data_IF_499043874541
#
_entry.id   IF_499043874541
#
_cell.length_a   1.000
_cell.length_b   1.000
_cell.length_c   1.000
_cell.angle_alpha   90.00
_cell.angle_beta   90.00
_cell.angle_gamma   90.00
#
_symmetry.space_group_name_H-M   'P 1'
#
loop_
_entity.id
_entity.type
_entity.pdbx_description
1 polymer ?
#
# COMPACT_ATOMS: atom_id res chain seq x y z
N UNK A 1 46.08 60.44 -11.65
CA UNK A 1 45.82 60.24 -12.66
C UNK A 1 46.62 58.48 -13.14
N UNK A 2 46.05 57.60 -12.73
CA UNK A 2 46.51 56.47 -12.75
C UNK A 2 45.30 55.16 -13.09
N UNK A 3 45.75 54.63 -14.01
CA UNK A 3 44.70 54.09 -15.06
C UNK A 3 44.05 53.21 -14.33
N UNK A 4 42.48 53.12 -14.12
CA UNK A 4 41.64 51.97 -14.10
C UNK A 4 41.33 50.69 -15.31
N UNK A 5 42.75 49.99 -14.66
CA UNK A 5 42.38 48.93 -15.76
C UNK A 5 40.82 47.82 -15.54
N UNK A 6 40.24 47.71 -16.86
CA UNK A 6 39.59 47.26 -17.35
C UNK A 6 39.74 45.22 -16.91
N UNK A 7 39.16 45.15 -15.58
CA UNK A 7 39.02 44.06 -15.10
C UNK A 7 37.85 42.90 -16.20
N UNK A 8 38.46 43.12 -17.44
CA UNK A 8 37.51 42.19 -18.48
C UNK A 8 37.18 40.86 -17.70
N UNK A 9 35.78 40.43 -17.02
CA UNK A 9 35.69 39.07 -16.18
C UNK A 9 35.44 38.05 -17.29
N UNK A 10 36.09 37.34 -18.19
CA UNK A 10 36.08 36.19 -18.72
C UNK A 10 35.10 35.55 -18.33
N UNK A 11 33.99 35.14 -19.04
CA UNK A 11 32.97 34.16 -18.85
C UNK A 11 34.00 33.09 -19.41
N UNK A 12 34.67 32.34 -18.25
CA UNK A 12 35.01 31.17 -18.99
C UNK A 12 33.68 29.68 -19.18
N UNK A 13 33.90 29.79 -20.73
CA UNK A 13 32.57 28.78 -21.03
C UNK A 13 32.53 27.48 -20.05
N UNK A 14 31.68 27.54 -19.16
CA UNK A 14 31.35 26.39 -18.23
C UNK A 14 31.06 24.90 -19.87
N UNK A 15 31.68 23.95 -20.01
CA UNK A 15 30.74 23.16 -20.47
C UNK A 15 30.45 22.10 -19.62
N UNK A 16 29.25 22.64 -19.60
CA UNK A 16 27.95 22.24 -18.72
C UNK A 16 27.62 20.44 -19.31
N UNK A 17 28.52 19.33 -18.72
CA UNK A 17 28.83 17.93 -19.23
C UNK A 17 27.06 17.48 -18.50
N UNK A 18 25.91 17.45 -18.84
CA UNK A 18 24.61 17.86 -18.63
C UNK A 18 24.60 16.12 -18.70
N UNK A 19 25.02 14.99 -17.55
CA UNK A 19 24.99 13.80 -17.41
C UNK A 19 23.56 13.62 -17.03
N UNK A 20 22.17 13.06 -18.01
CA UNK A 20 21.34 12.48 -17.36
C UNK A 20 21.78 11.27 -16.89
N UNK A 21 20.89 11.60 -15.35
CA UNK A 21 21.13 9.90 -15.09
C UNK A 21 19.64 10.00 -14.89
N UNK A 22 18.75 8.35 -14.67
CA UNK A 22 17.68 8.48 -14.15
C UNK A 22 17.35 8.89 -12.92
N UNK A 23 16.44 9.67 -12.97
CA UNK A 23 16.18 10.01 -11.24
C UNK A 23 15.16 9.21 -11.32
N UNK A 24 15.74 8.27 -9.79
CA UNK A 24 14.87 7.36 -8.89
C UNK A 24 13.46 8.56 -8.30
N UNK A 25 12.49 8.67 -8.94
CA UNK A 25 11.63 9.34 -7.54
C UNK A 25 11.18 8.56 -6.56
N UNK A 26 11.22 8.95 -5.27
CA UNK A 26 11.12 8.27 -4.24
C UNK A 26 9.26 8.54 -3.42
N UNK A 27 8.63 8.16 -3.10
CA UNK A 27 7.29 8.68 -2.77
C UNK A 27 6.98 8.43 -1.11
N UNK A 28 7.95 9.39 -0.16
CA UNK A 28 6.92 9.12 1.00
C UNK A 28 5.94 9.41 1.09
N UNK A 29 4.84 8.36 1.68
CA UNK A 29 3.62 8.74 1.88
C UNK A 29 3.24 8.13 3.40
N UNK A 30 1.97 8.81 4.44
CA UNK A 30 1.65 8.43 5.23
C UNK A 30 1.52 6.90 5.24
N UNK A 31 1.38 6.40 6.76
CA UNK A 31 1.08 4.98 6.54
C UNK A 31 0.11 4.65 5.97
N UNK A 32 -0.56 3.97 5.48
CA UNK A 32 -1.80 3.95 4.40
C UNK A 32 -3.39 3.42 5.76
N UNK A 33 -3.71 4.34 5.26
CA UNK A 33 -5.48 3.96 6.33
C UNK A 33 -6.01 2.75 5.58
N UNK A 34 -6.63 1.65 6.24
CA UNK A 34 -6.88 0.49 6.12
C UNK A 34 -7.81 1.14 5.38
N UNK A 35 -7.85 -0.30 4.07
CA UNK A 35 -9.01 0.30 2.85
C UNK A 35 -10.26 0.46 3.44
N UNK A 36 -10.84 1.35 3.56
CA UNK A 36 -12.10 1.20 3.94
C UNK A 36 -13.42 0.91 2.78
N UNK A 37 -13.00 0.30 1.74
CA UNK A 37 -13.63 0.01 0.28
C UNK A 37 -14.11 -1.65 1.10
N UNK A 38 -15.76 -1.65 0.36
CA UNK A 38 -16.27 -3.00 -0.26
C UNK A 38 -15.36 -3.51 -1.18
N UNK A 39 -14.84 -3.21 -1.89
CA UNK A 39 -13.91 -4.00 -3.13
C UNK A 39 -12.95 -4.81 -1.86
N UNK A 40 -12.29 -4.72 -0.97
CA UNK A 40 -11.88 -5.33 -0.42
C UNK A 40 -12.38 -6.55 0.52
N UNK A 41 -13.15 -6.94 0.37
CA UNK A 41 -14.23 -8.06 0.12
C UNK A 41 -14.13 -9.33 -0.75
N UNK A 42 -14.35 -8.37 -2.09
CA UNK A 42 -14.67 -8.80 -3.38
C UNK A 42 -13.54 -9.09 -3.82
N UNK A 43 -12.82 -8.56 -3.80
CA UNK A 43 -11.26 -8.62 -4.61
C UNK A 43 -10.17 -9.87 -4.38
N UNK A 44 -10.48 -10.42 -3.34
CA UNK A 44 -9.64 -11.33 -3.06
C UNK A 44 -9.97 -12.78 -3.89
N UNK A 45 -11.05 -12.81 -4.80
CA UNK A 45 -11.41 -13.82 -5.71
C UNK A 45 -11.70 -12.62 -6.98
N UNK A 46 -10.77 -13.14 -8.40
CA UNK A 46 -10.88 -12.97 -9.55
C UNK A 46 -12.66 -13.23 -9.94
N UNK A 47 -12.66 -12.20 -11.02
CA UNK A 47 -14.24 -12.19 -11.66
C UNK A 47 -14.24 -13.58 -12.13
N UNK A 48 -13.56 -14.25 -12.37
CA UNK A 48 -13.48 -15.89 -13.15
C UNK A 48 -13.89 -16.96 -11.56
N UNK A 49 -13.91 -16.37 -10.77
CA UNK A 49 -13.61 -17.08 -9.78
C UNK A 49 -15.05 -17.07 -8.93
N UNK A 50 -15.40 -15.92 -9.42
CA UNK A 50 -17.06 -15.89 -8.47
C UNK A 50 -17.84 -16.33 -9.81
N UNK A 51 -17.54 -16.31 -10.49
CA UNK A 51 -18.49 -16.61 -12.02
C UNK A 51 -18.25 -18.43 -12.22
N UNK A 52 -16.84 -19.11 -11.96
CA UNK A 52 -16.81 -20.28 -11.64
C UNK A 52 -18.13 -20.97 -10.28
N UNK A 53 -18.06 -20.05 -9.17
CA UNK A 53 -18.27 -20.11 -8.23
C UNK A 53 -20.20 -20.20 -8.43
N UNK A 54 -20.48 -19.61 -9.05
CA UNK A 54 -21.87 -19.47 -9.48
C UNK A 54 -22.03 -20.09 -10.49
N UNK A 55 -21.48 -20.85 -11.64
CA UNK A 55 -21.86 -21.70 -12.50
C UNK A 55 -21.84 -23.63 -11.52
N UNK A 56 -21.39 -23.24 -10.45
CA UNK A 56 -20.90 -24.55 -9.94
C UNK A 56 -22.27 -24.66 -9.47
N UNK A 57 -22.89 -23.87 -8.33
CA UNK A 57 -23.95 -23.72 -7.14
C UNK A 57 -25.27 -24.39 -8.39
N UNK A 58 -25.07 -23.40 -9.52
CA UNK A 58 -26.66 -23.37 -10.31
C UNK A 58 -26.40 -24.78 -11.53
N UNK A 59 -25.13 -25.23 -11.34
CA UNK A 59 -24.94 -26.62 -12.01
C UNK A 59 -25.35 -28.02 -10.74
N UNK A 60 -25.29 -27.52 -9.53
CA UNK A 60 -25.45 -28.76 -8.36
C UNK A 60 -26.94 -28.37 -8.15
N UNK A 61 -27.31 -27.15 -8.00
CA UNK A 61 -28.95 -26.95 -8.01
C UNK A 61 -30.06 -27.62 -9.14
N UNK A 62 -29.28 -27.35 -10.63
CA UNK A 62 -30.36 -27.93 -11.40
C UNK A 62 -29.70 -29.95 -11.38
N UNK A 63 -29.18 -30.21 -11.18
CA UNK A 63 -28.71 -31.36 -11.36
C UNK A 63 -29.92 -32.17 -9.86
N UNK A 64 -29.75 -31.19 -8.84
CA UNK A 64 -30.76 -32.05 -7.69
C UNK A 64 -32.30 -32.11 -7.58
N UNK A 65 -32.63 -30.72 -8.80
CA UNK A 65 -34.02 -30.32 -9.00
C UNK A 65 -34.41 -31.78 -10.27
N UNK A 66 -33.22 -31.86 -11.48
CA UNK A 66 -33.77 -32.87 -12.47
C UNK A 66 -34.33 -34.21 -11.77
N UNK A 67 -33.16 -34.78 -10.28
CA UNK A 67 -33.34 -35.50 -9.46
C UNK A 67 -34.30 -36.19 -8.74
N UNK A 68 -34.86 -35.04 -8.54
CA UNK A 68 -36.20 -34.76 -7.52
C UNK A 68 -37.32 -34.83 -8.44
N UNK A 69 -37.43 -35.31 -9.78
CA UNK A 69 -38.33 -35.57 -10.92
C UNK A 69 -39.67 -34.82 -10.69
N UNK A 70 -39.52 -33.58 -10.37
CA UNK A 70 -40.75 -33.01 -10.96
C UNK A 70 -41.36 -32.88 -12.04
N UNK A 71 -43.18 -33.29 -11.96
CA UNK A 71 -43.86 -33.30 -13.03
C UNK A 71 -44.33 -31.97 -13.32
N UNK A 72 -44.35 -30.90 -12.98
CA UNK A 72 -44.25 -29.55 -12.05
C UNK A 72 -43.90 -28.99 -13.93
N UNK A 73 -44.92 -28.09 -14.33
CA UNK A 73 -44.43 -27.66 -15.86
C UNK A 73 -43.70 -26.28 -15.50
N UNK A 74 -43.21 -25.43 -16.10
CA UNK A 74 -42.14 -24.64 -16.45
C UNK A 74 -41.66 -24.00 -14.98
N UNK A 75 -43.02 -23.31 -14.18
CA UNK A 75 -42.98 -22.20 -13.26
C UNK A 75 -42.28 -23.37 -12.00
N UNK A 76 -43.05 -24.34 -12.13
CA UNK A 76 -42.93 -24.93 -10.68
C UNK A 76 -41.24 -25.85 -10.95
N UNK A 77 -40.83 -25.75 -12.13
CA UNK A 77 -39.51 -26.48 -12.26
C UNK A 77 -38.16 -24.94 -11.53
N UNK A 78 -38.65 -23.58 -11.96
CA UNK A 78 -38.09 -22.56 -11.67
C UNK A 78 -37.58 -21.94 -10.10
N UNK A 79 -38.97 -22.27 -9.58
CA UNK A 79 -39.35 -22.50 -8.16
C UNK A 79 -38.85 -23.33 -7.43
N UNK A 80 -38.97 -24.36 -7.96
CA UNK A 80 -37.69 -25.78 -7.65
C UNK A 80 -36.17 -26.06 -7.83
N UNK A 81 -36.05 -25.28 -8.75
CA UNK A 81 -34.21 -25.12 -9.11
C UNK A 81 -33.83 -23.62 -8.03
N UNK A 82 -34.60 -22.90 -8.11
CA UNK A 82 -34.26 -21.47 -6.64
C UNK A 82 -34.28 -21.92 -5.65
N UNK A 83 -35.24 -22.96 -5.01
CA UNK A 83 -35.18 -23.54 -3.74
C UNK A 83 -33.98 -24.19 -3.61
N UNK A 84 -33.26 -25.30 -4.60
CA UNK A 84 -32.15 -26.04 -4.48
C UNK A 84 -30.78 -24.61 -4.70
N UNK A 85 -30.86 -24.21 -5.31
CA UNK A 85 -29.79 -23.07 -5.44
C UNK A 85 -29.74 -22.51 -3.62
N UNK A 86 -30.58 -22.21 -3.35
CA UNK A 86 -30.87 -21.57 -1.69
C UNK A 86 -30.11 -22.51 -1.11
N UNK A 87 -30.92 -23.57 -1.07
CA UNK A 87 -29.65 -25.00 -0.17
C UNK A 87 -28.64 -24.88 -0.01
N UNK A 88 -28.47 -25.41 -1.76
CA UNK A 88 -26.50 -25.47 -2.47
C UNK A 88 -25.93 -23.92 -1.76
N UNK A 89 -26.18 -22.95 -2.06
CA UNK A 89 -25.56 -22.11 -1.13
C UNK A 89 -25.32 -21.60 0.13
N UNK A 90 -26.52 -22.34 1.09
CA UNK A 90 -26.73 -22.32 2.85
C UNK A 90 -25.68 -23.58 3.17
N UNK A 91 -25.63 -24.44 2.22
CA UNK A 91 -24.33 -25.75 2.45
C UNK A 91 -23.23 -25.05 2.60
N UNK A 92 -23.17 -24.31 1.34
CA UNK A 92 -21.35 -23.61 0.79
C UNK A 92 -21.21 -22.33 2.20
N UNK A 93 -21.90 -21.79 2.40
CA UNK A 93 -21.92 -20.84 3.77
C UNK A 93 -21.51 -21.71 4.88
N UNK A 94 -21.71 -22.91 5.22
CA UNK A 94 -21.38 -23.63 6.22
C UNK A 94 -22.82 -23.74 7.34
N UNK A 95 -24.07 -23.01 6.66
CA UNK A 95 -25.32 -22.85 7.31
C UNK A 95 -25.56 -24.28 7.13
N UNK A 96 -25.43 -25.26 7.58
CA UNK A 96 -26.49 -26.59 7.28
C UNK A 96 -27.57 -26.59 8.56
N UNK A 97 -29.07 -26.58 7.99
CA UNK A 97 -30.13 -26.65 8.56
C UNK A 97 -30.69 -28.10 9.18
N UNK A 98 -31.22 -28.77 10.03
CA UNK A 98 -31.36 -30.32 9.97
C UNK A 98 -32.62 -30.54 9.07
N UNK A 99 -33.31 -29.32 8.38
CA UNK A 99 -34.60 -30.07 7.15
C UNK A 99 -33.77 -30.40 6.17
N UNK A 100 -32.39 -30.03 6.09
CA UNK A 100 -31.30 -30.70 4.68
C UNK A 100 -31.27 -32.24 4.61
N UNK A 101 -30.97 -32.95 5.79
CA UNK A 101 -30.84 -34.07 5.99
C UNK A 101 -31.37 -34.97 5.64
N UNK A 102 -32.95 -34.53 5.55
CA UNK A 102 -33.69 -36.02 5.06
C UNK A 102 -33.93 -36.30 3.28
N UNK A 103 -33.35 -35.37 2.63
CA UNK A 103 -33.69 -35.52 1.20
C UNK A 103 -32.21 -36.00 0.53
N UNK A 104 -30.97 -36.09 1.39
CA UNK A 104 -30.05 -36.80 0.46
C UNK A 104 -30.27 -37.93 0.75
N UNK A 105 -30.53 -38.53 2.13
CA UNK A 105 -30.75 -39.97 2.27
C UNK A 105 -31.02 -41.29 1.26
N UNK A 106 -31.70 -40.65 -0.23
CA UNK A 106 -31.92 -41.34 -0.76
C UNK A 106 -31.81 -41.99 -2.18
N UNK A 107 -30.31 -40.71 -2.23
CA UNK A 107 -29.41 -41.95 -3.16
C UNK A 107 -27.79 -41.59 -3.35
N UNK A 108 -27.20 -43.21 -2.97
CA UNK A 108 -26.23 -42.74 -2.37
C UNK A 108 -24.78 -42.31 -3.79
N UNK A 109 -25.41 -42.56 -4.62
CA UNK A 109 -24.50 -41.48 -5.78
C UNK A 109 -24.48 -40.16 -5.56
N UNK A 110 -25.63 -39.75 -5.42
CA UNK A 110 -25.64 -38.44 -4.88
C UNK A 110 -24.90 -37.80 -4.05
N UNK A 111 -24.83 -38.42 -2.93
CA UNK A 111 -23.80 -38.02 -1.43
C UNK A 111 -22.47 -38.02 -1.92
N UNK A 112 -21.91 -39.21 -2.30
CA UNK A 112 -20.23 -39.25 -2.60
C UNK A 112 -20.26 -37.87 -3.86
N UNK A 113 -21.29 -37.76 -4.82
CA UNK A 113 -21.05 -36.41 -5.48
C UNK A 113 -21.00 -35.32 -4.79
N UNK A 114 -22.07 -34.58 -4.19
CA UNK A 114 -21.91 -33.77 -2.88
C UNK A 114 -20.95 -33.67 -2.42
N UNK A 115 -20.03 -34.82 -1.89
CA UNK A 115 -19.30 -34.66 -0.89
C UNK A 115 -17.83 -34.30 -1.65
N UNK A 116 -17.69 -34.86 -3.17
CA UNK A 116 -16.41 -33.90 -3.79
C UNK A 116 -16.45 -32.20 -4.23
N UNK A 117 -17.85 -32.16 -4.23
CA UNK A 117 -18.12 -30.68 -4.80
C UNK A 117 -18.03 -29.54 -3.52
N UNK A 118 -18.33 -30.62 -2.42
CA UNK A 118 -18.25 -29.92 -1.03
C UNK A 118 -17.05 -29.72 -0.52
N UNK A 119 -16.09 -30.71 -0.49
CA UNK A 119 -14.71 -30.56 -0.12
C UNK A 119 -13.74 -29.63 -1.44
N UNK A 120 -14.82 -29.40 -2.68
CA UNK A 120 -13.70 -28.53 -3.52
C UNK A 120 -13.66 -27.13 -2.76
N UNK A 121 -15.21 -26.32 -2.99
CA UNK A 121 -15.62 -25.55 -2.43
C UNK A 121 -15.14 -25.12 -0.69
N UNK A 122 -15.32 -25.90 -0.02
CA UNK A 122 -14.58 -26.16 1.49
C UNK A 122 -13.43 -25.45 1.24
N UNK A 123 -12.32 -25.86 0.55
CA UNK A 123 -10.69 -25.78 0.01
C UNK A 123 -10.92 -24.41 -0.73
N UNK A 124 -12.11 -23.85 -1.70
CA UNK A 124 -12.00 -22.77 -2.35
C UNK A 124 -12.56 -21.78 -0.94
N UNK A 125 -13.36 -21.44 -0.40
CA UNK A 125 -13.71 -21.13 0.49
C UNK A 125 -12.94 -20.23 2.21
N UNK A 126 -12.68 -21.64 2.40
CA UNK A 126 -12.05 -21.91 3.87
C UNK A 126 -10.48 -21.64 3.61
N UNK A 127 -9.53 -21.86 2.51
CA UNK A 127 -8.57 -21.72 2.44
C UNK A 127 -7.95 -20.56 1.54
N UNK A 128 -8.60 -20.65 0.21
CA UNK A 128 -8.30 -19.55 -0.83
C UNK A 128 -8.94 -18.17 -0.44
N UNK A 129 -10.35 -18.55 -0.04
CA UNK A 129 -10.95 -17.23 0.20
C UNK A 129 -10.15 -16.96 1.78
N UNK A 130 -10.33 -17.01 2.60
CA UNK A 130 -10.15 -16.98 3.61
C UNK A 130 -8.53 -16.76 4.08
N UNK A 131 -7.59 -17.04 3.89
CA UNK A 131 -6.01 -16.91 3.16
C UNK A 131 -6.09 -14.98 2.29
N UNK A 132 -6.78 -15.21 1.30
CA UNK A 132 -6.35 -14.05 0.59
C UNK A 132 -7.00 -12.71 1.41
N UNK A 133 -8.00 -12.82 1.47
CA UNK A 133 -8.76 -11.94 2.62
C UNK A 133 -7.55 -11.43 3.43
N UNK A 134 -7.00 -11.98 4.28
CA UNK A 134 -6.25 -11.72 5.49
C UNK A 134 -4.82 -11.21 4.46
N UNK A 135 -4.42 -11.73 3.20
CA UNK A 135 -3.10 -11.09 2.70
C UNK A 135 -3.51 -10.06 2.31
N UNK A 136 -4.88 -9.66 1.83
CA UNK A 136 -5.39 -8.48 1.38
C UNK A 136 -5.91 -6.88 2.71
N UNK A 137 -5.55 -7.57 3.91
CA UNK A 137 -5.86 -6.66 5.18
C UNK A 137 -4.78 -6.85 5.66
N UNK A 138 -3.57 -7.55 5.45
CA UNK A 138 -2.19 -7.18 6.02
C UNK A 138 -1.40 -6.75 5.01
N UNK A 139 -1.37 -6.78 3.71
CA UNK A 139 -0.57 -6.00 3.03
C UNK A 139 -1.52 -4.79 2.76
N UNK A 140 -1.34 -3.56 3.01
CA UNK A 140 -2.25 -2.01 2.95
C UNK A 140 -1.71 -1.72 0.93
N UNK A 141 -2.81 -1.52 1.01
CA UNK A 141 -2.58 -1.14 -0.70
C UNK A 141 -1.83 0.45 -1.01
N UNK A 142 -0.65 0.12 -1.66
CA UNK A 142 -0.14 1.45 -1.80
C UNK A 142 -1.19 2.48 -2.46
N UNK A 143 -0.67 3.76 -1.61
CA UNK A 143 -1.08 4.97 -1.91
C UNK A 143 -0.87 4.75 -3.67
N UNK A 144 -1.91 5.29 -4.58
CA UNK A 144 -1.79 5.70 -5.86
C UNK A 144 -0.27 6.67 -6.05
N UNK A 145 0.71 5.76 -7.06
CA UNK A 145 1.61 6.89 -7.63
C UNK A 145 1.23 6.98 -8.63
N UNK A 146 2.30 8.40 -8.98
CA UNK A 146 2.16 9.03 -10.35
C UNK A 146 2.78 8.22 -10.92
N UNK A 147 1.65 7.56 -12.34
CA UNK A 147 2.58 6.92 -13.54
C UNK A 147 3.55 7.25 -14.34
N UNK A 148 3.56 8.61 -14.25
CA UNK A 148 4.52 9.70 -15.01
C UNK A 148 4.61 10.78 -14.37
N UNK A 149 5.52 11.79 -14.93
CA UNK A 149 5.89 13.05 -14.69
C UNK A 149 4.52 14.42 -14.62
N UNK A 150 4.23 13.77 -15.52
CA UNK A 150 2.91 15.06 -15.90
C UNK A 150 1.82 14.09 -14.53
N UNK A 151 1.88 13.72 -14.39
CA UNK A 151 0.88 13.08 -13.17
C UNK A 151 1.04 13.69 -11.99
N UNK A 152 2.72 13.64 -11.84
CA UNK A 152 3.25 14.49 -10.77
C UNK A 152 2.27 16.16 -10.50
N UNK A 153 2.63 16.72 -11.41
CA UNK A 153 1.99 18.34 -11.37
C UNK A 153 0.00 18.49 -11.17
N UNK A 154 -0.41 16.95 -11.14
CA UNK A 154 -1.84 17.06 -11.54
C UNK A 154 -2.13 16.29 -9.76
N UNK A 155 -1.66 15.67 -9.17
CA UNK A 155 -1.58 15.47 -8.11
C UNK A 155 -1.11 16.59 -6.92
N UNK A 156 -2.12 16.74 -6.06
CA UNK A 156 -2.21 17.87 -4.81
C UNK A 156 -0.95 17.46 -3.66
N UNK A 157 0.57 16.90 -4.22
CA UNK A 157 1.28 16.45 -3.32
C UNK A 157 2.42 17.42 -3.64
N UNK A 158 2.76 18.09 -2.33
CA UNK A 158 3.89 18.38 -1.72
C UNK A 158 5.05 17.74 -2.53
N UNK A 159 6.07 19.14 -3.41
CA UNK A 159 7.15 17.98 -3.95
C UNK A 159 8.59 19.02 -3.27
N UNK A 160 9.26 18.21 -2.30
CA UNK A 160 10.38 18.75 -1.95
C UNK A 160 11.51 18.60 -2.66
N UNK A 161 12.25 19.97 -3.21
CA UNK A 161 13.00 20.02 -3.93
C UNK A 161 14.52 19.85 -3.01
N UNK A 162 15.57 18.63 -3.18
CA UNK A 162 16.04 18.21 -1.83
C UNK A 162 18.07 18.72 -2.34
N UNK A 163 17.61 19.62 -3.37
CA UNK A 163 19.06 20.40 -3.72
C UNK A 163 19.25 21.31 -3.04
N UNK A 164 19.89 21.74 -2.67
CA UNK A 164 20.55 22.61 -1.37
C UNK A 164 21.60 23.19 -1.51
N UNK A 165 21.70 24.66 -1.91
CA UNK A 165 22.77 25.75 -2.20
C UNK A 165 22.63 26.30 -0.85
N UNK A 166 23.89 26.18 -0.35
CA UNK A 166 24.45 27.41 0.79
C UNK A 166 25.04 28.73 0.28
N UNK A 167 24.61 29.42 0.58
CA UNK A 167 25.22 30.39 0.32
C UNK A 167 25.90 31.37 1.71
N UNK A 168 27.46 31.35 1.49
CA UNK A 168 28.05 31.45 2.73
C UNK A 168 27.92 33.05 3.21
N UNK A 169 28.08 34.10 2.05
CA UNK A 169 27.67 35.84 2.38
C UNK A 169 27.13 35.78 3.32
N UNK A 170 25.39 35.11 2.62
CA UNK A 170 24.28 35.92 2.94
C UNK A 170 23.87 34.73 4.26
N UNK A 171 24.62 33.84 4.46
CA UNK A 171 24.00 33.16 5.30
C UNK A 171 22.47 31.84 4.93
N UNK A 172 22.22 32.23 3.43
CA UNK A 172 20.99 31.63 3.29
C UNK A 172 21.10 30.42 2.54
N UNK A 173 19.80 29.72 2.57
CA UNK A 173 19.92 28.52 1.98
C UNK A 173 18.95 28.10 0.69
N UNK A 174 19.41 28.02 -0.45
CA UNK A 174 18.86 28.26 -1.29
C UNK A 174 18.56 26.79 -2.58
N UNK A 175 17.22 26.90 -2.99
CA UNK A 175 17.23 25.25 -3.67
C UNK A 175 17.94 25.74 -5.38
N UNK A 176 18.77 24.91 -6.14
CA UNK A 176 19.13 25.54 -7.16
C UNK A 176 18.20 25.43 -8.67
N UNK A 177 17.30 24.29 -8.15
CA UNK A 177 16.13 24.12 -8.62
C UNK A 177 15.29 24.74 -8.94
N UNK A 178 14.55 25.38 -7.90
CA UNK A 178 13.54 26.17 -7.58
C UNK A 178 13.39 27.83 -8.06
N UNK A 179 15.21 27.83 -7.78
CA UNK A 179 15.45 29.72 -7.26
C UNK A 179 16.59 29.83 -8.67
N UNK A 180 16.63 29.24 -9.21
CA UNK A 180 17.41 29.26 -10.52
C UNK A 180 16.96 28.67 -11.75
N UNK A 181 17.48 27.33 -11.78
CA UNK A 181 16.76 26.41 -12.78
C UNK A 181 15.29 26.82 -13.52
N UNK A 182 14.36 26.31 -12.87
CA UNK A 182 13.04 26.48 -13.40
C UNK A 182 12.98 28.19 -13.99
N UNK A 183 13.40 29.43 -13.08
CA UNK A 183 13.03 30.63 -13.80
C UNK A 183 13.98 31.03 -14.65
N UNK A 184 14.80 30.09 -15.31
CA UNK A 184 15.52 30.68 -16.05
C UNK A 184 15.09 30.06 -17.72
N UNK A 185 14.97 28.48 -17.13
CA UNK A 185 14.03 27.36 -18.20
C UNK A 185 12.53 28.20 -18.65
N UNK A 186 12.31 28.77 -17.75
CA UNK A 186 11.14 29.58 -18.36
C UNK A 186 11.25 30.76 -19.57
N UNK A 187 12.45 31.56 -18.80
CA UNK A 187 12.79 32.61 -20.07
C UNK A 187 13.43 32.39 -21.65
N UNK A 188 13.32 31.16 -21.85
CA UNK A 188 13.60 30.47 -22.69
C UNK A 188 12.13 30.17 -23.81
N UNK A 189 12.35 30.88 -24.97
CA UNK A 189 11.07 30.87 -25.75
C UNK A 189 11.07 29.89 -26.63
N UNK A 190 11.85 29.05 -26.41
CA UNK A 190 12.27 27.44 -27.57
C UNK A 190 11.60 26.68 -26.69
N UNK A 191 11.06 26.75 -25.52
CA UNK A 191 10.49 25.28 -24.95
C UNK A 191 9.10 25.22 -25.48
N UNK A 192 9.25 24.48 -25.59
CA UNK A 192 7.69 23.50 -26.09
C UNK A 192 6.55 23.73 -25.13
N UNK A 193 5.55 24.44 -25.33
CA UNK A 193 4.36 24.51 -24.72
C UNK A 193 3.76 23.62 -23.58
N UNK A 194 3.93 22.37 -23.98
CA UNK A 194 3.71 21.24 -22.95
C UNK A 194 4.55 21.82 -21.81
N UNK A 195 6.10 21.07 -22.10
CA UNK A 195 7.02 21.52 -20.92
C UNK A 195 6.78 22.80 -19.76
N UNK A 196 6.57 23.71 -21.31
CA UNK A 196 6.63 24.78 -19.90
C UNK A 196 5.35 25.37 -19.06
N UNK A 197 4.40 24.66 -19.63
CA UNK A 197 2.87 24.40 -18.64
C UNK A 197 3.01 23.03 -17.38
N UNK A 198 4.52 22.48 -17.66
CA UNK A 198 4.44 21.44 -16.40
C UNK A 198 5.15 22.20 -15.64
N UNK A 199 5.87 23.10 -16.14
CA UNK A 199 7.12 23.93 -15.24
C UNK A 199 6.38 24.99 -14.73
N UNK A 200 5.24 25.60 -14.82
CA UNK A 200 4.75 26.75 -14.23
C UNK A 200 3.49 26.10 -13.43
N UNK A 201 3.02 24.34 -13.77
CA UNK A 201 2.73 23.57 -12.61
C UNK A 201 3.48 23.41 -11.35
N UNK A 202 4.53 22.76 -11.58
CA UNK A 202 5.45 21.84 -11.16
C UNK A 202 6.36 23.45 -10.04
N UNK A 203 6.59 24.15 -10.47
CA UNK A 203 7.00 25.58 -9.32
C UNK A 203 6.41 25.76 -8.21
N UNK A 204 5.35 26.35 -7.85
CA UNK A 204 4.26 26.09 -7.01
C UNK A 204 4.05 24.91 -5.92
N UNK A 205 4.12 24.07 -6.71
CA UNK A 205 4.32 22.86 -5.26
C UNK A 205 5.67 22.28 -5.24
N UNK A 206 6.44 22.97 -5.69
CA UNK A 206 7.95 22.86 -4.58
C UNK A 206 8.26 23.65 -3.67
N UNK A 207 8.24 22.85 -2.58
CA UNK A 207 8.80 23.39 -1.54
C UNK A 207 10.64 23.04 -1.23
N UNK A 208 10.66 24.60 -0.43
CA UNK A 208 12.18 24.64 -0.34
C UNK A 208 12.69 23.66 0.60
N UNK A 209 13.66 23.10 0.97
CA UNK A 209 14.01 21.95 2.19
C UNK A 209 14.46 23.09 3.57
N UNK A 210 14.11 24.50 3.27
CA UNK A 210 14.28 25.43 4.77
C UNK A 210 12.90 25.27 5.01
N UNK A 211 12.12 25.76 4.10
CA UNK A 211 10.75 25.94 4.33
C UNK A 211 10.22 24.77 5.44
N UNK A 212 10.65 23.60 4.96
CA UNK A 212 9.85 22.22 5.59
C UNK A 212 10.56 21.94 7.26
N UNK A 213 11.43 22.11 7.42
CA UNK A 213 11.61 22.50 9.03
C UNK A 213 11.25 23.23 9.98
N UNK A 214 11.04 24.65 9.39
CA UNK A 214 10.21 25.54 10.07
C UNK A 214 9.23 25.99 11.06
N UNK A 215 8.41 24.55 10.21
CA UNK A 215 6.98 24.68 10.40
C UNK A 215 6.21 23.64 11.68
N UNK A 216 6.95 22.67 11.42
CA UNK A 216 7.05 21.54 12.41
C UNK A 216 7.58 21.11 13.77
N UNK A 217 7.58 21.76 14.61
CA UNK A 217 8.12 21.32 16.24
C UNK A 217 7.55 20.29 16.38
N UNK A 218 8.34 19.24 15.86
CA UNK A 218 7.74 17.26 16.11
C UNK A 218 7.31 16.61 15.46
N UNK A 219 6.73 15.82 15.07
CA UNK A 219 5.60 15.31 14.60
C UNK A 219 5.30 14.98 12.65
N UNK A 220 6.44 15.43 12.44
CA UNK A 220 6.77 14.85 10.83
C UNK A 220 6.79 13.74 10.44
N UNK A 221 6.20 12.52 10.34
CA UNK A 221 6.49 11.60 9.60
C UNK A 221 7.00 10.77 9.02
N UNK A 222 7.45 12.36 7.83
CA UNK A 222 8.08 12.06 6.25
C UNK A 222 9.53 12.04 6.90
N UNK A 223 10.31 10.93 6.76
CA UNK A 223 11.88 10.12 6.36
C UNK A 223 12.46 10.91 5.37
N UNK A 224 13.15 11.56 5.27
CA UNK A 224 13.62 12.19 3.91
C UNK A 224 15.03 11.01 3.68
N UNK A 225 14.68 10.25 2.72
CA UNK A 225 15.84 9.72 2.20
C UNK A 225 16.87 10.29 1.39
N UNK A 226 18.33 10.93 1.44
CA UNK A 226 18.87 11.98 0.82
C UNK A 226 19.59 10.44 -0.61
N UNK A 227 19.49 10.63 -1.35
CA UNK A 227 20.32 10.28 -2.72
C UNK A 227 21.36 10.74 -2.48
N UNK A 228 22.42 10.10 -2.21
CA UNK A 228 23.79 10.76 -2.79
C UNK A 228 23.98 10.18 -3.71
N UNK A 229 24.59 10.75 -4.89
CA UNK A 229 25.23 10.24 -6.06
C UNK A 229 26.55 9.77 -5.82
N UNK A 230 26.83 8.26 -6.16
CA UNK A 230 28.40 7.51 -5.79
C UNK A 230 28.61 7.67 -7.31
N UNK A 231 30.14 8.00 -7.34
CA UNK A 231 30.81 7.95 -8.73
C UNK A 231 30.20 6.40 -8.92
N UNK A 232 30.42 6.21 -9.80
CA UNK A 232 30.53 4.34 -10.97
C UNK A 232 31.34 4.04 -10.87
N UNK A 233 31.34 3.29 -9.89
CA UNK A 233 32.53 1.87 -10.06
C UNK A 233 31.84 0.70 -9.83
N UNK A 234 32.37 -0.64 -10.00
CA UNK A 234 32.17 -1.42 -10.40
C UNK A 234 31.40 -2.29 -8.98
N UNK A 235 32.00 -1.51 -7.80
CA UNK A 235 31.22 -2.24 -6.63
C UNK A 235 29.81 -1.37 -5.78
N UNK A 236 29.73 -0.50 -7.03
CA UNK A 236 28.53 0.44 -6.80
C UNK A 236 27.13 -0.47 -6.73
N UNK A 237 27.36 -1.14 -7.85
CA UNK A 237 25.98 -2.48 -8.31
C UNK A 237 25.68 -3.38 -6.99
N UNK A 238 27.00 -3.63 -6.42
CA UNK A 238 26.88 -4.66 -5.22
C UNK A 238 26.16 -4.06 -4.22
N UNK A 239 27.18 -2.73 -3.47
CA UNK A 239 26.76 -1.90 -2.66
C UNK A 239 25.38 -1.88 -2.48
N UNK A 240 24.61 -1.41 -4.03
CA UNK A 240 23.10 -0.68 -4.16
C UNK A 240 22.54 -2.14 -3.59
N UNK A 241 22.60 -3.19 -4.38
CA UNK A 241 21.71 -4.53 -4.03
C UNK A 241 21.93 -5.12 -2.51
N UNK A 242 23.10 -5.07 -1.86
CA UNK A 242 23.15 -5.07 -0.40
C UNK A 242 22.42 -4.15 0.50
N UNK A 243 22.57 -3.15 0.52
CA UNK A 243 21.81 -2.05 1.19
C UNK A 243 20.35 -2.03 1.07
N UNK A 244 19.94 -2.31 -0.46
CA UNK A 244 18.30 -3.20 -0.55
C UNK A 244 18.15 -3.89 0.50
N UNK A 245 18.83 -5.24 0.66
CA UNK A 245 18.65 -5.96 1.24
C UNK A 245 18.86 -5.81 2.82
N UNK A 246 19.07 -5.27 3.26
CA UNK A 246 19.26 -4.54 4.78
C UNK A 246 18.54 -4.02 5.11
N UNK A 247 17.70 -2.92 4.28
CA UNK A 247 16.75 -2.32 3.92
C UNK A 247 15.74 -2.70 4.06
N UNK A 248 14.95 -4.16 3.34
CA UNK A 248 13.92 -4.71 3.62
C UNK A 248 14.23 -5.43 4.72
N UNK A 249 15.63 -6.15 5.02
CA UNK A 249 15.32 -7.10 6.40
C UNK A 249 15.26 -5.80 7.91
N UNK A 250 14.69 -4.50 7.60
CA UNK A 250 15.01 -3.67 8.60
C UNK A 250 15.58 -3.28 9.63
N UNK A 251 17.21 -4.41 9.25
CA UNK A 251 18.60 -3.51 9.52
C UNK A 251 18.66 -2.45 9.40
N UNK A 252 18.48 -1.28 8.65
CA UNK A 252 18.95 -0.10 8.34
C UNK A 252 18.42 0.46 9.74
N UNK A 253 17.12 0.39 10.33
CA UNK A 253 16.83 0.71 11.27
C UNK A 253 17.25 0.67 12.36
N UNK A 254 17.54 -0.93 12.99
CA UNK A 254 18.20 -1.41 13.79
C UNK A 254 19.63 -0.31 13.86
N UNK A 255 20.73 -0.54 12.72
CA UNK A 255 21.74 0.13 12.82
C UNK A 255 21.94 1.70 13.51
N UNK A 256 20.77 2.57 12.91
CA UNK A 256 19.92 3.90 13.84
C UNK A 256 20.52 3.75 14.87
N UNK A 257 19.60 3.09 15.84
CA UNK A 257 19.62 2.62 16.78
C UNK A 257 20.73 2.41 17.23
N UNK A 258 21.62 1.62 17.04
CA UNK A 258 23.30 0.85 17.58
C UNK A 258 23.50 2.12 17.34
N UNK A 259 24.16 2.96 16.53
CA UNK A 259 25.09 3.97 16.51
C UNK A 259 24.80 5.28 17.64
N UNK A 260 23.63 5.37 17.77
CA UNK A 260 22.88 6.64 18.37
C UNK A 260 23.81 5.94 20.57
N UNK A 261 23.24 4.47 20.27
CA UNK A 261 23.53 3.60 21.73
C UNK A 261 24.95 3.25 21.89
N UNK A 262 26.04 3.06 20.15
CA UNK A 262 27.37 2.89 20.51
C UNK A 262 27.80 4.92 21.18
N UNK A 263 27.37 6.13 20.49
CA UNK A 263 27.57 7.21 20.78
C UNK A 263 27.27 7.44 22.30
N UNK A 264 26.31 6.99 23.17
CA UNK A 264 26.02 6.99 24.00
C UNK A 264 26.65 6.68 25.35
N UNK A 265 27.44 4.50 25.16
CA UNK A 265 27.61 4.04 25.01
C UNK A 265 29.42 4.50 25.42
N UNK A 266 29.76 4.95 24.13
CA UNK A 266 31.09 5.44 24.17
C UNK A 266 31.17 6.92 24.76
N UNK A 267 30.26 7.73 25.22
CA UNK A 267 30.54 8.75 26.08
C UNK A 267 30.88 8.29 27.62
N UNK A 268 29.76 7.54 28.07
CA UNK A 268 29.53 6.53 29.23
C UNK A 268 31.03 5.61 29.71
N UNK A 269 31.54 5.47 28.73
CA UNK A 269 32.87 4.57 29.16
C UNK A 269 34.11 5.80 29.29
N UNK A 270 33.98 6.96 28.91
CA UNK A 270 35.11 7.93 29.67
C UNK A 270 35.11 8.21 31.33
N UNK A 271 33.69 7.44 31.98
CA UNK A 271 33.71 8.05 33.34
C UNK A 271 33.97 7.05 34.32
N UNK A 272 34.32 7.31 35.46
CA UNK A 272 35.00 6.34 36.78
C UNK A 272 34.07 5.58 37.09
N UNK A 273 32.52 5.61 37.26
CA UNK A 273 31.87 4.71 37.97
C UNK A 273 30.96 3.22 36.93
N UNK A 274 31.96 2.43 36.60
CA UNK A 274 31.88 1.74 35.13
C UNK A 274 31.60 0.39 34.71
N UNK A 275 30.90 -0.43 35.63
CA UNK A 275 30.41 -1.25 35.42
C UNK A 275 28.97 -2.03 35.50
N UNK A 276 28.19 -1.63 36.33
CA UNK A 276 27.07 -2.06 36.77
C UNK A 276 26.21 -1.32 36.08
N UNK A 277 26.48 0.28 35.62
CA UNK A 277 25.41 0.59 35.13
C UNK A 277 25.31 0.55 33.55
N UNK A 278 26.52 0.27 33.09
CA UNK A 278 26.94 0.07 31.25
C UNK A 278 25.84 -1.11 31.07
N UNK A 279 25.91 -2.03 31.77
CA UNK A 279 25.23 -3.31 31.02
C UNK A 279 23.55 -3.67 31.02
N UNK A 280 23.31 -2.70 32.40
CA UNK A 280 21.90 -2.31 32.84
C UNK A 280 21.47 -0.76 31.24
N UNK A 281 22.43 -0.13 31.45
CA UNK A 281 22.04 0.78 30.74
C UNK A 281 21.65 0.01 29.24
N UNK A 282 22.53 -0.78 28.51
CA UNK A 282 22.52 -1.80 26.94
C UNK A 282 21.24 -2.53 27.21
N UNK A 283 20.90 -2.85 28.28
CA UNK A 283 19.75 -4.05 28.52
C UNK A 283 18.44 -3.10 28.48
N UNK A 284 18.46 -1.85 29.32
CA UNK A 284 17.25 -1.01 28.86
C UNK A 284 17.23 -0.42 26.77
N UNK A 285 18.18 -0.30 26.55
CA UNK A 285 18.36 0.13 25.43
C UNK A 285 18.26 -1.11 24.30
N UNK A 286 18.14 -2.05 24.25
CA UNK A 286 18.10 -3.49 23.83
C UNK A 286 16.86 -3.72 23.92
N UNK A 287 15.78 -3.95 25.24
CA UNK A 287 14.99 -4.61 25.17
C UNK A 287 14.10 -3.74 26.19
N UNK A 288 13.03 -3.16 26.27
CA UNK A 288 12.38 -2.09 26.88
C UNK A 288 11.28 -3.31 27.29
N UNK A 289 11.56 -3.77 28.26
CA UNK A 289 10.84 -5.24 28.60
C UNK A 289 9.09 -5.02 28.67
N UNK A 290 8.72 -3.31 28.67
CA UNK A 290 7.65 -2.98 29.27
C UNK A 290 6.86 -2.46 28.01
N UNK A 291 7.12 -2.04 27.04
CA UNK A 291 6.35 -1.82 26.06
C UNK A 291 6.00 -2.99 25.27
N UNK A 292 4.37 -3.14 25.09
CA UNK A 292 3.84 -4.25 24.64
C UNK A 292 3.85 -3.87 23.61
N UNK A 293 4.37 -4.93 22.90
CA UNK A 293 4.21 -5.16 21.42
C UNK A 293 3.17 -5.02 20.93
N UNK A 294 2.44 -3.71 20.78
CA UNK A 294 1.43 -3.62 20.50
C UNK A 294 1.27 -4.28 18.48
N UNK A 295 1.63 -5.67 18.18
CA UNK A 295 1.28 -6.06 16.87
C UNK A 295 -0.01 -5.21 15.66
N UNK A 296 0.52 -4.40 15.17
CA UNK A 296 -0.35 -3.89 14.32
C UNK A 296 -1.18 -4.84 13.53
N UNK A 297 -1.21 -6.13 13.68
CA UNK A 297 -2.10 -6.46 13.30
C UNK A 297 -3.02 -6.99 13.35
N UNK A 298 -3.38 -6.62 15.20
CA UNK A 298 -4.73 -6.44 16.08
C UNK A 298 -5.67 -5.09 15.76
N UNK A 299 -5.46 -4.67 14.63
CA UNK A 299 -6.80 -3.47 14.37
C UNK A 299 -7.68 -3.95 14.05
N UNK A 300 -8.96 -4.00 14.80
CA UNK A 300 -10.39 -4.49 15.14
C UNK A 300 -10.57 -4.39 13.43
N UNK A 301 -11.34 -4.77 12.58
CA UNK A 301 -11.73 -4.88 11.65
C UNK A 301 -12.99 -3.70 11.48
N UNK A 302 -12.59 -2.61 11.10
CA UNK A 302 -13.89 -1.11 11.29
C UNK A 302 -15.39 -1.64 10.40
N UNK A 303 -16.23 -1.36 11.38
CA UNK A 303 -17.79 -1.40 11.44
C UNK A 303 -17.94 -0.86 10.21
N UNK A 304 -17.77 0.01 9.90
CA UNK A 304 -17.60 0.71 8.27
C UNK A 304 -17.40 -0.17 7.30
N UNK A 305 -16.35 -1.56 7.52
CA UNK A 305 -16.18 -2.44 6.08
C UNK A 305 -17.39 -3.28 5.92
N UNK A 306 -17.92 -3.61 7.51
CA UNK A 306 -19.16 -4.68 7.85
C UNK A 306 -20.84 -4.11 6.74
N UNK A 307 -21.02 -2.65 7.12
CA UNK A 307 -22.15 -2.21 6.84
C UNK A 307 -22.58 -2.43 5.45
N UNK A 308 -22.06 -2.47 4.40
CA UNK A 308 -22.48 -2.96 3.09
C UNK A 308 -23.14 -4.11 2.77
N UNK A 309 -22.60 -5.01 3.45
CA UNK A 309 -23.46 -6.40 3.71
C UNK A 309 -24.49 -6.90 4.81
N UNK A 310 -24.61 -5.86 5.89
CA UNK A 310 -25.85 -5.57 6.66
C UNK A 310 -27.05 -4.63 5.35
N UNK A 311 -26.76 -4.25 4.64
CA UNK A 311 -27.99 -2.94 3.72
C UNK A 311 -28.24 -4.52 2.82
N UNK A 312 -27.46 -5.21 2.40
CA UNK A 312 -27.60 -6.66 1.11
C UNK A 312 -28.32 -7.53 1.85
N UNK A 313 -28.41 -7.75 3.20
CA UNK A 313 -28.58 -8.86 4.23
C UNK A 313 -29.87 -8.27 4.33
N UNK A 314 -30.41 -6.92 4.83
CA UNK A 314 -31.93 -6.31 4.74
C UNK A 314 -32.38 -5.93 3.51
N UNK A 315 -32.06 -5.62 2.65
CA UNK A 315 -32.63 -5.88 1.20
C UNK A 315 -32.81 -7.03 0.97
N UNK A 316 -32.56 -7.79 1.35
CA UNK A 316 -32.77 -9.74 0.80
C UNK A 316 -33.81 -9.60 1.78
N UNK A 317 -34.39 -9.82 2.89
CA UNK A 317 -34.91 -9.74 3.84
C UNK A 317 -36.60 -9.39 3.41
N UNK A 318 -35.91 -8.16 3.03
CA UNK A 318 -37.35 -7.22 2.05
C UNK A 318 -37.93 -7.85 1.02
N UNK A 319 -37.46 -8.24 0.09
CA UNK A 319 -37.64 -8.57 -1.15
C UNK A 319 -38.62 -10.27 -0.44
N UNK A 320 -37.65 -11.04 0.16
CA UNK A 320 -38.16 -12.46 0.89
C UNK A 320 -40.07 -11.81 1.07
N UNK A 321 -39.99 -11.00 2.47
CA UNK A 321 -40.98 -10.54 3.31
C UNK A 321 -42.22 -10.54 1.92
N UNK A 322 -41.93 -9.51 1.19
CA UNK A 322 -42.48 -9.25 -0.14
C UNK A 322 -42.99 -10.16 -0.86
N UNK A 323 -42.47 -11.23 -0.78
CA UNK A 323 -42.95 -12.19 -1.85
C UNK A 323 -43.71 -13.26 -1.19
N UNK A 324 -43.95 -13.52 0.03
CA UNK A 324 -44.75 -13.69 1.28
C UNK A 324 -45.72 -13.54 1.17
N UNK A 325 -45.67 -12.21 1.54
CA UNK A 325 -47.26 -11.37 1.25
C UNK A 325 -48.06 -11.01 0.51
N UNK A 326 -48.04 -11.99 -0.94
CA UNK A 326 -48.92 -11.60 -1.59
C UNK A 326 -49.24 -13.38 -2.65
#
# INVERSE_FOLDING_TARGET
>A
MGDATNEEIRYTQFLLQVNLLPVKLGFVTDPELPSNEVTTFISPLDVGTWSCLGFSITAIAGFLTVLANTKDGWTGFVATVTLKAFVVTSILLGQVGDSTRKVYRAKKVVIVLLIFWFCGNLLLMANLYQGSIYSCLAVPFPPKTPSGVMDLVHWDIPVVAMDVLYNGESKSVHSYLIDFSIPELLKDNGLSPQFRDFLEKLQPKLLSWSASRGTNGGDSPFRVVELRNCEKNMLALYVKKELVRIEEAGLAALWDKYSVIGVLLGRMRNGARRNAKYFKAVQYMLGDPKVPVTFHEATPVSIQLIRPIFAICAVLLGLGLLASGG
#
